data_IF_232259905664
#
_entry.id   IF_232259905664
#
_cell.length_a   1.000
_cell.length_b   1.000
_cell.length_c   1.000
_cell.angle_alpha   90.00
_cell.angle_beta   90.00
_cell.angle_gamma   90.00
#
_symmetry.space_group_name_H-M   'P 1'
#
loop_
_entity.id
_entity.type
_entity.pdbx_description
1 polymer ?
#
# COMPACT_ATOMS: atom_id res chain seq x y z
N UNK A 1 1.42 -50.86 -11.20
CA UNK A 1 1.54 -50.05 -10.05
C UNK A 1 2.54 -49.02 -9.89
N UNK A 2 2.45 -48.54 -11.67
CA UNK A 2 2.70 -46.94 -11.51
C UNK A 2 1.65 -45.97 -11.42
N UNK A 3 0.51 -45.93 -10.83
CA UNK A 3 -0.17 -44.90 -10.46
C UNK A 3 -0.18 -44.60 -9.09
N UNK A 4 -0.12 -45.49 -8.11
CA UNK A 4 0.08 -45.21 -6.37
C UNK A 4 1.46 -44.54 -6.48
N UNK A 5 2.37 -44.84 -6.96
CA UNK A 5 3.54 -43.85 -6.63
C UNK A 5 3.52 -42.32 -7.35
N UNK A 6 2.67 -42.39 -8.34
CA UNK A 6 2.65 -40.73 -8.74
C UNK A 6 1.52 -39.91 -8.09
N UNK A 7 0.27 -40.76 -7.78
CA UNK A 7 -0.65 -39.84 -6.50
C UNK A 7 0.06 -39.65 -5.17
N UNK A 8 0.80 -40.46 -4.58
CA UNK A 8 2.21 -40.16 -3.37
C UNK A 8 2.95 -39.09 -3.40
N UNK A 9 3.36 -39.04 -4.72
CA UNK A 9 3.86 -37.90 -4.95
C UNK A 9 3.33 -36.44 -4.88
N UNK A 10 2.35 -36.74 -5.32
CA UNK A 10 1.46 -35.49 -5.96
C UNK A 10 0.85 -35.12 -4.50
N UNK A 11 0.73 -35.76 -3.28
CA UNK A 11 0.36 -35.87 -2.19
C UNK A 11 1.05 -34.76 -1.36
N UNK A 12 2.48 -35.49 -0.93
CA UNK A 12 3.67 -34.89 -0.62
C UNK A 12 3.61 -33.51 -0.82
N UNK A 13 3.66 -33.28 -2.10
CA UNK A 13 3.86 -31.71 -2.85
C UNK A 13 2.82 -31.13 -2.69
N UNK A 14 1.79 -31.06 -2.31
CA UNK A 14 0.51 -30.95 -2.05
C UNK A 14 0.74 -30.22 -0.36
N UNK A 15 0.80 -31.42 0.41
CA UNK A 15 1.34 -30.77 1.74
C UNK A 15 2.48 -29.78 2.21
N UNK A 16 3.60 -29.88 0.88
CA UNK A 16 4.65 -28.83 1.11
C UNK A 16 4.16 -27.81 0.94
N UNK A 17 3.41 -27.81 -0.40
CA UNK A 17 2.71 -26.22 -0.83
C UNK A 17 2.18 -25.79 0.95
N UNK A 18 1.30 -26.22 1.00
CA UNK A 18 0.11 -25.88 2.56
C UNK A 18 1.30 -25.60 3.62
N UNK A 19 2.22 -26.35 4.20
CA UNK A 19 3.35 -25.75 4.97
C UNK A 19 4.36 -24.10 4.59
N UNK A 20 4.68 -23.97 3.05
CA UNK A 20 4.94 -22.64 2.74
C UNK A 20 3.66 -21.71 2.89
N UNK A 21 2.48 -22.22 1.89
CA UNK A 21 1.67 -21.11 2.42
C UNK A 21 1.80 -20.81 4.23
N UNK A 22 1.25 -21.77 4.95
CA UNK A 22 1.31 -21.47 6.36
C UNK A 22 2.10 -20.36 6.94
N UNK A 23 4.09 -20.86 6.65
CA UNK A 23 4.78 -20.32 6.70
C UNK A 23 4.81 -18.85 6.03
N UNK A 24 4.18 -18.80 5.00
CA UNK A 24 4.47 -17.38 4.35
C UNK A 24 3.32 -16.30 5.04
N UNK A 25 2.14 -17.14 5.64
CA UNK A 25 1.41 -16.29 6.15
C UNK A 25 1.81 -15.65 7.61
N UNK A 26 2.47 -15.98 8.34
CA UNK A 26 3.06 -15.79 9.09
C UNK A 26 3.91 -14.75 9.33
N UNK A 27 5.11 -15.00 8.14
CA UNK A 27 5.76 -13.49 7.43
C UNK A 27 5.07 -12.77 6.93
N UNK A 28 3.54 -12.86 6.58
CA UNK A 28 3.12 -11.50 6.06
C UNK A 28 2.43 -10.68 7.32
N UNK A 29 1.95 -11.33 8.58
CA UNK A 29 1.29 -11.17 9.58
C UNK A 29 2.29 -10.06 10.48
N UNK A 30 3.91 -10.42 10.29
CA UNK A 30 4.82 -9.86 10.86
C UNK A 30 5.53 -8.76 9.79
N UNK A 31 5.48 -8.45 8.73
CA UNK A 31 5.33 -7.27 7.96
C UNK A 31 3.94 -6.35 8.11
N UNK A 32 2.86 -7.04 8.46
CA UNK A 32 1.39 -6.20 8.59
C UNK A 32 1.64 -5.60 9.62
N UNK A 33 2.17 -6.30 11.00
CA UNK A 33 2.44 -5.55 12.43
C UNK A 33 3.35 -4.55 12.18
N UNK A 34 4.30 -4.62 11.87
CA UNK A 34 5.43 -3.53 11.48
C UNK A 34 5.25 -2.24 10.85
N UNK A 35 4.43 -2.85 9.52
CA UNK A 35 3.85 -1.67 8.87
C UNK A 35 2.91 -0.92 9.89
N UNK A 36 2.02 -1.80 10.33
CA UNK A 36 0.90 -0.91 11.11
C UNK A 36 1.67 0.58 12.21
N UNK A 37 2.68 -0.14 12.92
CA UNK A 37 3.42 0.55 13.99
C UNK A 37 4.41 1.32 13.34
N UNK A 38 4.83 1.93 11.70
CA UNK A 38 5.79 2.22 11.15
C UNK A 38 7.27 1.93 11.36
N UNK A 39 7.56 0.75 11.95
CA UNK A 39 8.66 0.40 12.50
C UNK A 39 9.43 -0.36 10.80
N UNK A 40 11.04 0.18 10.96
CA UNK A 40 11.40 0.03 9.99
C UNK A 40 12.00 -1.58 9.64
N UNK A 41 11.84 -2.49 8.50
CA UNK A 41 11.59 -3.59 8.88
C UNK A 41 13.29 -4.10 8.96
N UNK A 42 14.24 -3.54 8.38
CA UNK A 42 15.53 -3.58 7.87
C UNK A 42 16.36 -2.97 9.44
N UNK A 43 17.28 -3.72 9.42
CA UNK A 43 18.15 -3.20 10.43
C UNK A 43 20.05 -2.70 9.74
N UNK A 44 20.63 -2.66 10.50
CA UNK A 44 22.29 -2.35 9.52
C UNK A 44 22.67 -3.61 8.99
N UNK A 45 22.59 -4.76 9.34
CA UNK A 45 22.97 -5.92 9.40
C UNK A 45 22.13 -6.87 9.04
N UNK A 46 21.08 -6.63 7.68
CA UNK A 46 20.17 -7.44 7.01
C UNK A 46 20.56 -8.91 6.21
N UNK A 47 21.89 -9.47 6.80
CA UNK A 47 22.66 -10.74 6.05
C UNK A 47 22.55 -11.36 7.15
N UNK A 48 22.79 -12.92 6.34
CA UNK A 48 23.03 -14.26 7.20
C UNK A 48 21.69 -14.77 6.98
N UNK A 49 22.09 -16.31 7.71
CA UNK A 49 21.23 -17.10 7.93
C UNK A 49 20.38 -16.72 9.73
N UNK A 50 19.04 -17.01 9.52
CA UNK A 50 18.66 -17.08 11.12
C UNK A 50 18.70 -18.04 11.90
N UNK A 51 19.79 -18.13 12.54
CA UNK A 51 20.19 -18.84 13.34
C UNK A 51 19.65 -18.90 14.71
N UNK A 52 18.19 -19.84 14.56
CA UNK A 52 17.89 -20.53 15.56
C UNK A 52 18.58 -21.19 16.69
N UNK A 53 18.67 -21.27 17.86
CA UNK A 53 19.34 -21.95 18.43
C UNK A 53 18.42 -23.14 18.63
N UNK A 54 18.52 -24.42 19.22
CA UNK A 54 18.32 -25.22 19.25
C UNK A 54 17.14 -25.54 20.40
N UNK A 55 17.83 -24.39 21.46
CA UNK A 55 16.39 -24.27 22.63
C UNK A 55 15.56 -22.91 22.73
N UNK A 56 15.80 -22.22 21.56
CA UNK A 56 15.11 -20.89 21.40
C UNK A 56 15.76 -19.65 22.17
N UNK A 57 16.27 -20.15 23.28
CA UNK A 57 16.85 -18.81 24.07
C UNK A 57 18.18 -18.53 22.80
N UNK A 58 17.87 -17.82 22.36
CA UNK A 58 19.14 -16.70 21.27
C UNK A 58 18.85 -14.91 22.09
N UNK A 59 19.48 -14.32 22.61
CA UNK A 59 19.68 -12.92 22.83
C UNK A 59 19.38 -12.43 21.83
N UNK A 60 18.11 -11.63 21.25
CA UNK A 60 16.86 -11.06 19.99
C UNK A 60 18.07 -10.18 19.81
N UNK A 61 19.09 -10.35 18.61
CA UNK A 61 19.51 -9.31 17.69
C UNK A 61 18.80 -8.12 17.50
N UNK A 62 18.73 -7.21 18.16
CA UNK A 62 17.92 -6.00 16.96
C UNK A 62 19.14 -5.42 15.99
N UNK A 63 20.04 -5.38 16.01
CA UNK A 63 20.87 -4.79 14.84
C UNK A 63 20.71 -5.41 13.35
N UNK A 64 20.00 -6.95 13.37
CA UNK A 64 19.67 -7.68 12.40
C UNK A 64 18.35 -6.81 11.76
N UNK A 65 17.50 -6.28 12.25
CA UNK A 65 16.60 -5.70 12.13
C UNK A 65 14.91 -6.50 12.62
N UNK A 66 14.34 -5.43 12.42
CA UNK A 66 12.96 -5.58 13.23
C UNK A 66 12.55 -7.01 12.56
N UNK A 67 12.49 -6.93 11.31
CA UNK A 67 11.61 -8.41 10.92
C UNK A 67 12.09 -9.96 11.75
N UNK A 68 13.44 -9.43 11.38
CA UNK A 68 14.53 -11.01 12.21
C UNK A 68 14.39 -10.82 13.68
N UNK A 69 13.96 -10.32 14.07
CA UNK A 69 13.58 -10.12 15.35
C UNK A 69 12.22 -10.37 15.99
N UNK A 70 11.24 -9.63 15.16
CA UNK A 70 9.81 -10.16 15.60
C UNK A 70 9.52 -11.63 15.17
N UNK A 71 10.09 -12.48 14.10
CA UNK A 71 10.58 -13.72 13.22
C UNK A 71 11.29 -14.65 14.86
N UNK A 72 11.96 -14.07 15.25
CA UNK A 72 12.61 -15.02 16.50
C UNK A 72 11.73 -15.26 17.37
N UNK A 73 11.10 -13.82 18.01
CA UNK A 73 9.70 -13.69 18.46
C UNK A 73 8.66 -14.76 18.71
N UNK A 74 8.53 -14.57 17.69
CA UNK A 74 7.33 -15.79 16.98
C UNK A 74 7.92 -17.02 16.66
N UNK A 75 8.90 -17.81 17.04
CA UNK A 75 9.61 -18.75 17.44
C UNK A 75 10.37 -18.99 18.65
N UNK A 76 10.13 -18.42 19.83
CA UNK A 76 10.30 -18.15 21.12
C UNK A 76 9.45 -18.16 21.58
N UNK A 77 7.61 -18.00 21.25
CA UNK A 77 6.69 -18.20 21.94
C UNK A 77 6.29 -19.77 21.11
N UNK A 78 7.24 -20.58 20.67
CA UNK A 78 6.50 -21.62 20.22
C UNK A 78 5.77 -22.02 19.18
N UNK A 79 5.98 -21.35 17.88
CA UNK A 79 5.65 -21.42 16.79
C UNK A 79 6.34 -22.21 15.90
N UNK A 80 6.05 -23.87 16.08
CA UNK A 80 6.51 -24.80 15.74
C UNK A 80 6.83 -25.17 13.94
N UNK A 81 5.57 -24.34 13.36
CA UNK A 81 5.51 -24.11 11.86
C UNK A 81 6.34 -23.43 11.06
N UNK A 82 6.67 -22.24 11.77
CA UNK A 82 7.83 -21.32 11.21
C UNK A 82 9.09 -21.91 11.49
N UNK A 83 9.10 -22.10 13.26
CA UNK A 83 10.54 -22.51 13.42
C UNK A 83 11.24 -23.87 12.30
N UNK A 84 9.84 -24.72 12.15
CA UNK A 84 10.47 -26.12 11.02
C UNK A 84 10.92 -25.37 10.00
N UNK A 85 10.06 -24.42 9.20
CA UNK A 85 10.27 -24.19 7.85
C UNK A 85 11.03 -23.44 7.90
N UNK A 86 11.89 -22.27 8.78
CA UNK A 86 12.67 -21.38 8.85
C UNK A 86 14.33 -22.54 8.92
N UNK A 87 14.05 -23.78 9.98
CA UNK A 87 15.34 -24.94 9.91
C UNK A 87 15.16 -25.52 8.71
N UNK A 88 14.47 -26.56 8.04
CA UNK A 88 14.17 -27.10 6.78
C UNK A 88 14.57 -26.43 5.55
N UNK A 89 14.18 -25.10 5.12
CA UNK A 89 14.00 -24.63 3.97
C UNK A 89 15.44 -23.92 3.87
N UNK A 90 15.89 -24.42 2.46
CA UNK A 90 17.30 -23.60 2.12
C UNK A 90 17.12 -22.25 1.98
N UNK A 91 18.45 -21.06 2.35
CA UNK A 91 18.11 -19.76 1.89
C UNK A 91 17.64 -18.92 1.16
N UNK A 92 17.27 -19.44 0.19
CA UNK A 92 16.46 -18.97 -0.90
C UNK A 92 15.32 -19.25 -0.63
N UNK A 93 14.41 -20.29 0.44
CA UNK A 93 13.18 -20.20 0.23
C UNK A 93 12.19 -19.79 1.76
N UNK A 94 13.23 -18.74 2.31
CA UNK A 94 12.85 -18.40 3.46
C UNK A 94 11.97 -16.97 3.94
N UNK A 95 11.54 -17.10 2.67
CA UNK A 95 10.92 -15.09 2.13
C UNK A 95 11.70 -14.32 3.03
N UNK A 96 13.04 -14.55 3.82
CA UNK A 96 13.87 -13.33 4.66
C UNK A 96 14.46 -12.37 3.89
N UNK A 97 15.20 -12.69 2.28
CA UNK A 97 16.22 -12.20 1.75
C UNK A 97 15.73 -10.68 1.31
N UNK A 98 16.37 -9.59 1.03
CA UNK A 98 16.10 -8.43 0.69
C UNK A 98 14.98 -8.16 -0.51
N UNK A 99 15.52 -9.01 -0.92
CA UNK A 99 14.72 -9.10 -2.91
C UNK A 99 13.00 -9.84 -2.30
N UNK A 100 13.12 -10.71 -1.54
CA UNK A 100 11.93 -11.68 -1.41
C UNK A 100 11.09 -10.85 -0.39
N UNK A 101 11.27 -9.53 0.40
CA UNK A 101 10.69 -8.68 1.59
C UNK A 101 10.68 -7.49 0.23
N UNK A 102 11.33 -6.82 -0.85
CA UNK A 102 10.22 -6.29 -1.33
C UNK A 102 9.41 -6.49 -2.54
N UNK A 103 9.72 -7.46 -3.01
CA UNK A 103 8.40 -8.20 -3.92
C UNK A 103 7.31 -8.21 -2.70
N UNK A 104 7.22 -8.75 -1.12
CA UNK A 104 6.35 -9.17 -0.71
C UNK A 104 5.87 -7.83 -0.31
N UNK A 105 6.38 -6.59 0.10
CA UNK A 105 5.65 -5.18 0.32
C UNK A 105 5.25 -4.57 -0.68
N UNK A 106 5.87 -4.57 -2.06
CA UNK A 106 5.49 -4.43 -3.29
C UNK A 106 3.58 -5.16 -3.41
N UNK A 107 3.83 -6.56 -3.68
CA UNK A 107 2.67 -7.16 -3.23
C UNK A 107 1.37 -6.57 -2.41
N UNK A 108 1.64 -6.68 -1.16
CA UNK A 108 0.86 -5.92 -0.23
C UNK A 108 0.41 -4.72 -0.39
N UNK A 109 1.28 -3.61 -0.76
CA UNK A 109 1.06 -2.13 -1.22
C UNK A 109 -0.15 -2.28 -2.44
N UNK A 110 -0.11 -3.09 -3.45
CA UNK A 110 -1.21 -3.43 -4.32
C UNK A 110 -2.03 -3.80 -4.38
N UNK A 111 -2.32 -4.37 -3.00
CA UNK A 111 -3.79 -5.15 -2.57
C UNK A 111 -3.93 -4.02 -1.78
N UNK A 112 -3.33 -3.22 -0.90
CA UNK A 112 -4.25 -2.10 -0.19
C UNK A 112 -5.00 -0.85 -0.76
N UNK A 113 -3.34 -0.42 -2.17
CA UNK A 113 -3.92 0.30 -2.96
C UNK A 113 -5.33 -0.19 -3.39
N UNK A 114 -5.59 -1.14 -4.00
CA UNK A 114 -6.64 -1.19 -4.82
C UNK A 114 -8.11 -1.79 -4.38
N UNK A 115 -7.81 -1.88 -2.95
CA UNK A 115 -8.94 -2.08 -1.71
C UNK A 115 -9.32 -0.43 -1.54
N UNK A 116 -8.58 0.65 -1.26
CA UNK A 116 -8.46 2.16 -1.76
C UNK A 116 -9.03 2.68 -3.05
N UNK A 117 -8.88 2.12 -4.16
CA UNK A 117 -9.34 2.94 -5.24
C UNK A 117 -10.90 2.05 -5.62
N UNK A 118 -11.38 0.94 -5.52
CA UNK A 118 -12.55 0.14 -4.83
C UNK A 118 -13.45 1.25 -3.99
N UNK A 119 -13.15 1.28 -3.09
CA UNK A 119 -13.58 2.27 -1.94
C UNK A 119 -14.24 3.86 -2.70
N UNK A 120 -13.27 4.17 -3.35
CA UNK A 120 -13.33 5.66 -4.02
C UNK A 120 -14.11 5.66 -5.36
N UNK A 121 -14.55 4.39 -5.94
CA UNK A 121 -14.77 4.27 -7.41
C UNK A 121 -16.38 4.35 -6.30
N UNK A 122 -16.82 3.37 -5.49
CA UNK A 122 -17.74 3.01 -4.77
C UNK A 122 -18.48 4.59 -4.46
N UNK A 123 -17.59 5.32 -3.73
CA UNK A 123 -17.96 6.40 -2.74
C UNK A 123 -18.41 7.69 -4.39
N UNK A 124 -18.64 7.42 -4.96
CA UNK A 124 -19.30 8.13 -6.33
C UNK A 124 -18.56 9.87 -6.05
N UNK A 125 -17.78 9.65 -5.87
CA UNK A 125 -16.86 11.35 -5.77
C UNK A 125 -17.16 11.95 -6.88
N UNK A 126 -18.08 12.78 -6.83
CA UNK A 126 -18.42 14.28 -8.00
C UNK A 126 -17.22 14.98 -8.11
N UNK A 127 -16.39 14.79 -9.01
CA UNK A 127 -15.67 16.22 -9.40
C UNK A 127 -16.08 17.48 -8.80
N UNK A 128 -15.83 18.09 -7.78
CA UNK A 128 -15.93 19.55 -7.33
C UNK A 128 -15.48 20.50 -7.74
N UNK A 129 -14.08 20.53 -8.30
CA UNK A 129 -13.60 20.79 -9.16
C UNK A 129 -14.19 20.99 -10.52
N UNK A 130 -14.65 22.29 -10.98
CA UNK A 130 -14.82 22.80 -12.01
C UNK A 130 -13.60 22.79 -12.91
N UNK A 131 -13.38 21.87 -14.34
CA UNK A 131 -11.72 21.71 -14.87
C UNK A 131 -12.11 22.93 -15.48
N UNK A 132 -10.81 23.76 -15.51
CA UNK A 132 -10.32 24.96 -15.57
C UNK A 132 -11.00 25.37 -17.31
N UNK A 133 -11.13 25.11 -18.03
CA UNK A 133 -11.83 24.81 -19.13
C UNK A 133 -13.29 25.49 -18.69
N UNK A 134 -13.88 24.99 -18.24
CA UNK A 134 -15.68 26.07 -17.99
C UNK A 134 -15.45 27.08 -16.98
N UNK A 135 -14.51 27.18 -15.94
CA UNK A 135 -14.27 28.53 -15.53
C UNK A 135 -13.83 29.71 -16.75
N UNK A 136 -13.11 29.24 -17.67
CA UNK A 136 -12.78 30.37 -18.74
C UNK A 136 -14.29 30.82 -19.70
N UNK A 137 -14.61 30.01 -19.61
CA UNK A 137 -16.09 30.23 -20.61
C UNK A 137 -16.93 31.28 -20.41
N UNK A 138 -17.43 30.60 -19.14
CA UNK A 138 -18.26 31.81 -18.02
C UNK A 138 -17.52 33.16 -17.67
N UNK A 139 -16.05 33.29 -17.72
CA UNK A 139 -15.49 34.99 -17.68
C UNK A 139 -15.71 35.16 -18.80
N UNK A 140 -15.61 34.81 -20.03
CA UNK A 140 -15.75 35.09 -21.13
C UNK A 140 -17.59 35.76 -21.33
N UNK A 141 -18.73 34.45 -21.42
CA UNK A 141 -19.94 35.25 -21.26
C UNK A 141 -19.90 36.16 -20.38
N UNK A 142 -19.52 36.39 -19.18
CA UNK A 142 -19.66 37.20 -17.80
C UNK A 142 -19.42 38.44 -18.86
N UNK A 143 -18.25 38.82 -19.62
CA UNK A 143 -17.26 40.12 -20.06
C UNK A 143 -18.51 40.31 -21.49
N UNK A 144 -18.96 39.67 -21.98
CA UNK A 144 -19.78 40.29 -22.94
C UNK A 144 -21.33 40.46 -22.34
N UNK A 145 -21.94 39.70 -21.43
CA UNK A 145 -23.37 40.38 -20.65
C UNK A 145 -22.95 41.81 -19.98
N UNK A 146 -21.96 41.91 -19.49
CA UNK A 146 -21.35 43.38 -18.75
C UNK A 146 -20.67 44.22 -20.04
N UNK A 147 -20.87 43.84 -20.88
CA UNK A 147 -19.84 44.72 -22.31
C UNK A 147 -21.14 44.91 -22.72
N UNK A 148 -22.42 44.30 -23.32
CA UNK A 148 -23.50 44.83 -23.77
C UNK A 148 -23.84 45.69 -23.05
N UNK A 149 -24.13 45.70 -21.38
CA UNK A 149 -25.17 46.18 -20.58
C UNK A 149 -24.00 47.76 -20.59
N UNK A 150 -23.05 47.93 -21.31
CA UNK A 150 -22.37 49.27 -21.39
C UNK A 150 -22.31 49.64 -22.35
N UNK A 151 -22.48 49.13 -23.72
CA UNK A 151 -22.88 49.86 -25.08
C UNK A 151 -24.71 49.73 -25.61
N UNK A 152 -25.18 49.75 -24.55
CA UNK A 152 -27.39 49.99 -24.75
C UNK A 152 -27.65 50.94 -24.10
N UNK A 153 -26.68 52.15 -23.36
CA UNK A 153 -27.36 53.52 -22.91
C UNK A 153 -26.44 54.73 -23.62
N UNK A 154 -26.51 54.51 -24.35
CA UNK A 154 -26.71 55.92 -25.48
C UNK A 154 -27.80 55.99 -26.55
N UNK A 155 -28.94 56.30 -26.13
CA UNK A 155 -30.00 57.27 -26.54
C UNK A 155 -30.34 58.04 -25.85
N UNK A 156 -30.53 59.48 -26.23
CA UNK A 156 -31.01 61.13 -25.99
C UNK A 156 -32.07 60.67 -24.76
N UNK A 157 -31.96 61.69 -24.00
CA UNK A 157 -32.66 62.71 -23.93
C UNK A 157 -31.96 64.25 -23.41
N UNK A 158 -32.84 65.24 -24.23
CA UNK A 158 -32.86 66.68 -24.10
C UNK A 158 -33.33 67.32 -23.39
N UNK A 159 -33.16 68.02 -21.83
CA UNK A 159 -33.75 68.97 -21.52
C UNK A 159 -33.07 69.24 -19.68
N UNK A 160 -33.27 70.62 -19.68
CA UNK A 160 -33.17 71.33 -18.97
C UNK A 160 -31.84 71.40 -17.25
N UNK A 161 -31.49 72.46 -17.75
CA UNK A 161 -30.59 73.11 -16.81
C UNK A 161 -30.83 73.84 -15.65
N UNK A 162 -30.42 74.13 -14.35
CA UNK A 162 -29.02 74.49 -14.31
C UNK A 162 -29.21 74.45 -12.61
N UNK A 163 -27.59 75.11 -12.62
CA UNK A 163 -26.84 75.31 -11.26
C UNK A 163 -27.28 75.04 -9.86
N UNK A 164 -26.19 74.75 -9.01
CA UNK A 164 -25.41 75.43 -8.18
C UNK A 164 -24.03 74.74 -7.82
N UNK A 165 -22.88 75.80 -8.07
CA UNK A 165 -22.61 76.54 -6.96
C UNK A 165 -20.92 75.40 -5.80
N UNK A 166 -20.31 75.37 -6.00
CA UNK A 166 -19.24 75.61 -4.44
C UNK A 166 -18.25 76.51 -5.78
#
# INVERSE_FOLDING_TARGET
MAGDVTQQLNTTAAKQREKNRQALHRIILALEFLGRLGLPLRGHRDSGTLLLPPTGTSVIDYTQGNLRATLRLMTACDDKVLREHLLTTGLRTTYISPQAQNELITAMGTVIQNSILDEVKQARFFPFWPTRQQMSLEKSSLQYAYGISAMGLFVSDSSASPRRQI
#
